data_IF_810182523392
#
_entry.id   IF_810182523392
#
_cell.length_a   1.000
_cell.length_b   1.000
_cell.length_c   1.000
_cell.angle_alpha   90.00
_cell.angle_beta   90.00
_cell.angle_gamma   90.00
#
_symmetry.space_group_name_H-M   'P 1'
#
loop_
_entity.id
_entity.type
_entity.pdbx_description
1 polymer ?
#
# COMPACT_ATOMS: atom_id res chain seq x y z
N UNK A 1 -13.63 6.15 -2.41
CA UNK A 1 -14.49 6.22 -1.17
C UNK A 1 -13.98 7.60 -0.18
N UNK A 2 -12.91 6.81 0.39
CA UNK A 2 -12.25 8.04 1.71
C UNK A 2 -10.90 8.77 0.67
N UNK A 3 -11.09 9.20 0.01
CA UNK A 3 -9.54 9.92 -0.74
C UNK A 3 -8.50 9.26 -1.18
N UNK A 4 -7.94 8.13 -0.64
CA UNK A 4 -7.10 7.35 -0.80
C UNK A 4 -7.37 6.98 -2.58
N UNK A 5 -5.67 7.17 -3.30
CA UNK A 5 -5.61 6.82 -4.65
C UNK A 5 -4.46 5.64 -4.66
N UNK A 6 -4.20 5.14 -5.99
CA UNK A 6 -3.53 4.66 -6.05
C UNK A 6 -2.11 4.69 -6.88
N UNK A 7 -0.75 4.93 -6.42
CA UNK A 7 -0.18 4.94 -8.15
C UNK A 7 1.05 3.88 -8.43
N UNK A 8 0.89 3.49 -9.00
CA UNK A 8 1.68 1.84 -9.47
C UNK A 8 3.22 2.47 -9.46
N UNK A 9 4.32 1.63 -8.68
CA UNK A 9 5.37 1.96 -8.98
C UNK A 9 6.32 0.23 -9.35
N UNK A 10 7.17 0.11 -10.35
CA UNK A 10 7.96 -1.11 -10.77
C UNK A 10 8.70 -1.57 -9.45
N UNK A 11 8.70 -1.35 -8.49
CA UNK A 11 9.39 -2.04 -7.19
C UNK A 11 9.29 -1.67 -5.82
N UNK A 12 9.97 -2.23 -5.63
CA UNK A 12 10.15 -1.21 -4.14
C UNK A 12 10.97 0.17 -3.54
N UNK A 13 10.00 0.79 -3.02
CA UNK A 13 10.25 2.18 -2.32
C UNK A 13 10.99 2.08 -1.17
N UNK A 14 11.77 3.20 -0.73
CA UNK A 14 12.34 3.22 0.65
C UNK A 14 11.20 3.37 1.33
N UNK A 15 10.75 2.58 3.11
CA UNK A 15 10.27 2.72 4.23
C UNK A 15 9.60 4.01 3.84
N UNK A 16 10.76 5.02 4.12
CA UNK A 16 10.27 6.51 3.94
C UNK A 16 9.50 7.01 3.37
N UNK A 17 9.59 6.86 1.66
CA UNK A 17 9.25 7.42 0.76
C UNK A 17 7.48 6.64 0.65
N UNK A 18 7.42 5.46 1.02
CA UNK A 18 6.35 4.69 0.90
C UNK A 18 5.63 5.26 1.89
N UNK A 19 6.58 5.49 3.13
CA UNK A 19 4.94 6.34 4.65
C UNK A 19 4.82 7.61 4.60
N UNK A 20 6.14 8.34 3.31
CA UNK A 20 5.31 9.59 3.27
C UNK A 20 4.65 9.61 1.74
N UNK A 21 4.24 8.90 1.12
CA UNK A 21 2.49 8.52 0.52
C UNK A 21 1.75 8.95 0.86
N UNK A 22 1.53 7.63 1.96
CA UNK A 22 0.54 8.12 3.06
C UNK A 22 -0.06 9.11 3.56
N UNK A 23 0.67 10.02 4.18
CA UNK A 23 0.36 11.59 4.61
C UNK A 23 -0.89 12.00 3.25
N UNK A 24 -0.41 11.71 2.13
CA UNK A 24 -1.13 11.87 0.99
C UNK A 24 -2.28 11.39 0.75
N UNK A 25 -2.40 10.32 1.07
CA UNK A 25 -3.48 9.36 1.01
C UNK A 25 -3.21 8.77 -0.34
N UNK A 26 -1.92 8.50 -0.79
CA UNK A 26 -1.75 7.95 -1.83
C UNK A 26 -0.83 6.38 -1.49
N UNK A 27 -1.11 5.44 -2.09
CA UNK A 27 -1.32 4.05 -1.47
C UNK A 27 0.23 3.50 -3.24
N UNK A 28 1.06 3.02 -2.73
CA UNK A 28 1.91 2.58 -4.18
C UNK A 28 1.80 1.11 -4.37
N UNK A 29 0.97 0.95 -5.66
CA UNK A 29 1.63 -0.61 -5.67
C UNK A 29 1.97 -1.22 -6.77
N UNK A 30 2.51 -2.78 -6.52
CA UNK A 30 2.97 -3.27 -7.62
C UNK A 30 1.56 -3.80 -8.79
N UNK A 31 1.74 -3.45 -9.95
CA UNK A 31 1.50 -4.01 -11.23
C UNK A 31 1.24 -5.49 -11.51
N UNK A 32 2.36 -6.38 -11.02
CA UNK A 32 2.38 -7.95 -11.60
C UNK A 32 2.43 -8.34 -10.77
N UNK A 33 1.44 -9.37 -11.80
CA UNK A 33 1.15 -11.07 -10.40
C UNK A 33 2.34 -11.87 -10.51
N UNK A 34 1.77 -12.61 -9.57
CA UNK A 34 2.58 -13.74 -8.86
C UNK A 34 2.89 -14.84 -10.06
N UNK A 35 4.10 -15.42 -9.46
CA UNK A 35 4.12 -16.76 -10.82
C UNK A 35 3.13 -18.00 -10.50
N UNK A 36 2.11 -18.59 -11.81
CA UNK A 36 1.57 -19.19 -11.76
C UNK A 36 1.66 -20.71 -10.83
N UNK A 37 3.02 -20.61 -10.63
CA UNK A 37 3.15 -21.92 -10.12
C UNK A 37 3.05 -22.26 -8.48
N UNK A 38 2.72 -21.12 -8.11
CA UNK A 38 3.17 -20.70 -6.76
C UNK A 38 1.95 -19.88 -6.56
N UNK A 39 0.23 -20.31 -6.53
CA UNK A 39 -0.46 -19.21 -6.75
C UNK A 39 -0.86 -18.49 -5.34
N UNK A 40 -0.97 -19.68 -4.24
CA UNK A 40 -1.07 -19.23 -2.65
C UNK A 40 0.04 -18.98 -1.71
N UNK A 41 1.61 -18.83 -2.42
CA UNK A 41 2.36 -17.71 -1.87
C UNK A 41 3.75 -16.97 -2.81
N UNK A 42 3.81 -15.73 -2.50
CA UNK A 42 4.88 -14.72 -3.12
C UNK A 42 5.35 -14.21 -1.52
N UNK A 43 6.68 -13.60 -2.02
CA UNK A 43 7.84 -12.96 -0.84
C UNK A 43 6.98 -11.58 -1.31
N UNK A 44 7.15 -11.83 -2.58
CA UNK A 44 6.93 -10.14 -2.67
C UNK A 44 5.49 -9.38 -3.17
N UNK A 45 5.29 -8.25 -2.98
CA UNK A 45 3.36 -8.07 -2.90
C UNK A 45 3.58 -8.01 -4.67
N UNK A 46 2.58 -8.31 -5.19
CA UNK A 46 1.99 -8.55 -6.10
C UNK A 46 0.40 -7.69 -6.33
N UNK A 47 -0.30 -8.08 -7.51
CA UNK A 47 -1.31 -7.10 -7.45
C UNK A 47 -2.51 -7.91 -7.15
N UNK A 48 -2.44 -9.04 -6.28
CA UNK A 48 -3.70 -9.51 -5.71
C UNK A 48 -3.88 -9.10 -4.39
N UNK A 49 -2.28 -9.57 -3.67
CA UNK A 49 -1.86 -8.69 -2.32
C UNK A 49 -2.40 -7.42 -2.05
N UNK A 50 -2.17 -7.04 -3.24
CA UNK A 50 -2.59 -5.11 -3.37
C UNK A 50 -4.15 -5.39 -3.28
N UNK A 51 -4.64 -5.41 -4.30
CA UNK A 51 -6.43 -5.41 -4.36
C UNK A 51 -6.62 -5.71 -3.17
N UNK A 52 -7.11 -7.56 -2.59
CA UNK A 52 -7.71 -8.19 -1.98
C UNK A 52 -7.12 -8.04 -0.60
N UNK A 53 -6.25 -7.45 -0.22
CA UNK A 53 -5.59 -7.53 1.09
C UNK A 53 -5.40 -5.61 1.55
N UNK A 54 -4.68 -4.77 0.98
CA UNK A 54 -5.01 -2.93 1.04
C UNK A 54 -5.95 -2.86 0.92
N UNK A 55 -6.69 -3.03 -0.75
CA UNK A 55 -7.79 -1.30 -1.08
C UNK A 55 -8.69 -1.61 -0.38
N UNK A 56 -9.29 -2.96 -0.03
CA UNK A 56 -10.50 -2.92 0.81
C UNK A 56 -10.56 -2.28 2.05
N UNK A 57 -9.11 -2.73 2.98
CA UNK A 57 -8.98 -1.37 4.19
C UNK A 57 -9.19 -0.09 3.86
N UNK A 58 -8.33 0.44 2.63
CA UNK A 58 -8.70 1.76 2.39
C UNK A 58 -10.11 2.39 2.07
N UNK A 59 -10.59 1.33 1.71
CA UNK A 59 -12.48 1.56 1.25
C UNK A 59 -13.01 2.56 2.99
N UNK A 60 -12.54 1.94 4.27
CA UNK A 60 -12.86 2.16 5.31
C UNK A 60 -12.39 3.38 5.58
N UNK A 61 -13.23 4.24 6.30
CA UNK A 61 -12.93 6.05 6.60
C UNK A 61 -11.82 5.60 8.16
N UNK A 62 -12.23 4.68 9.04
CA UNK A 62 -11.38 4.96 10.33
C UNK A 62 -9.54 4.57 9.63
N UNK A 63 -9.76 3.13 8.73
CA UNK A 63 -9.05 2.42 8.86
C UNK A 63 -7.97 3.67 7.95
N UNK A 64 -8.87 4.27 6.69
CA UNK A 64 -8.19 5.28 6.06
C UNK A 64 -7.29 6.75 6.92
N UNK A 65 -8.39 6.76 7.79
CA UNK A 65 -7.28 8.31 8.58
C UNK A 65 -6.43 7.64 9.42
N UNK A 66 -6.49 6.15 9.63
CA UNK A 66 -5.34 5.42 10.88
C UNK A 66 -3.90 5.09 10.29
N UNK A 67 -3.94 5.14 8.49
CA UNK A 67 -3.32 4.75 7.68
C UNK A 67 -2.42 6.05 7.39
N UNK A 68 -3.82 7.48 6.93
CA UNK A 68 -2.69 9.13 6.99
C UNK A 68 -1.82 9.03 8.16
N UNK A 69 -2.41 8.79 9.31
CA UNK A 69 -1.29 9.43 10.36
C UNK A 69 -0.09 8.85 11.01
N UNK A 70 -0.11 7.39 10.15
CA UNK A 70 1.01 6.51 10.46
C UNK A 70 2.33 7.60 10.21
N UNK A 71 2.28 8.30 9.67
CA UNK A 71 3.52 9.22 9.03
C UNK A 71 3.93 10.06 10.48
N UNK A 72 3.00 10.48 11.74
CA UNK A 72 3.80 10.73 12.46
C UNK A 72 4.69 9.70 13.59
N UNK A 73 4.86 8.47 13.42
CA UNK A 73 5.53 7.83 13.61
C UNK A 73 6.77 7.96 13.28
N UNK A 74 7.06 8.26 11.82
CA UNK A 74 7.98 8.39 11.10
C UNK A 74 9.17 9.15 11.35
N UNK A 75 8.29 10.24 11.50
CA UNK A 75 9.26 11.50 11.94
C UNK A 75 9.38 11.93 13.56
N UNK A 76 10.01 11.19 14.05
CA UNK A 76 10.66 11.53 15.21
C UNK A 76 12.29 10.68 15.33
N UNK A 77 13.09 11.34 14.33
CA UNK A 77 14.21 11.17 13.99
C UNK A 77 14.57 12.53 13.29
#
# INVERSE_FOLDING_TARGET
KTGFRVRLVPGYLSARDFLAGLAYRVFFCAQYLRHHAEQLYTPEPDTVHELMGHMAMFADPDFAQFSQESRFATNQR
#
